data_IF_731596970625
#
_entry.id   IF_731596970625
#
_cell.length_a   1.000
_cell.length_b   1.000
_cell.length_c   1.000
_cell.angle_alpha   90.00
_cell.angle_beta   90.00
_cell.angle_gamma   90.00
#
_symmetry.space_group_name_H-M   'P 1'
#
loop_
_entity.id
_entity.type
_entity.pdbx_description
1 polymer ?
#
# COMPACT_ATOMS: atom_id res chain seq x y z
N UNK A 1 14.42 8.44 -9.71
CA UNK A 1 14.02 9.10 -8.89
C UNK A 1 14.21 8.87 -7.11
N UNK A 2 13.92 9.75 -6.28
CA UNK A 2 14.28 9.20 -4.99
C UNK A 2 12.69 8.62 -4.76
N UNK A 3 12.70 7.27 -4.01
CA UNK A 3 11.19 6.68 -3.92
C UNK A 3 11.65 6.62 -2.14
N UNK A 4 10.53 6.65 -1.49
CA UNK A 4 10.07 6.21 -0.19
C UNK A 4 9.27 4.79 0.16
N UNK A 5 9.96 3.97 0.23
CA UNK A 5 8.50 2.67 0.72
C UNK A 5 8.63 2.19 2.11
N UNK A 6 7.68 2.40 2.76
CA UNK A 6 6.62 2.25 3.94
C UNK A 6 6.47 0.35 3.88
N UNK A 7 6.78 -0.10 4.84
CA UNK A 7 6.69 -1.48 4.67
C UNK A 7 7.58 -2.13 3.54
N UNK A 8 8.77 -1.79 3.43
CA UNK A 8 9.21 -2.57 2.39
C UNK A 8 10.17 -3.66 2.91
N UNK A 9 10.23 -3.93 4.25
CA UNK A 9 10.75 -5.04 4.10
C UNK A 9 9.90 -6.26 4.44
N UNK A 10 8.25 -5.85 4.45
CA UNK A 10 7.41 -6.85 4.39
C UNK A 10 7.75 -8.04 2.56
N UNK A 11 6.72 -8.83 2.66
CA UNK A 11 6.34 -10.28 1.47
C UNK A 11 6.35 -9.40 0.16
N UNK A 12 5.27 -8.12 -0.05
CA UNK A 12 5.34 -7.77 -1.10
C UNK A 12 6.16 -6.34 -0.82
N UNK A 13 6.79 -5.82 0.08
CA UNK A 13 7.64 -4.73 -0.05
C UNK A 13 8.92 -5.16 -0.69
N UNK A 14 9.18 -6.03 -0.23
CA UNK A 14 10.64 -6.99 -0.35
C UNK A 14 11.31 -6.91 -1.82
N UNK A 15 10.01 -7.21 -2.43
CA UNK A 15 9.72 -7.87 -4.00
C UNK A 15 9.25 -5.76 -4.56
N UNK A 16 8.87 -5.16 -4.28
CA UNK A 16 8.82 -3.88 -4.72
C UNK A 16 10.38 -3.14 -4.94
N UNK A 17 10.97 -3.05 -3.42
CA UNK A 17 12.05 -2.32 -3.06
C UNK A 17 13.00 -3.34 -4.04
N UNK A 18 13.02 -4.58 -4.30
CA UNK A 18 14.16 -5.47 -5.44
C UNK A 18 13.91 -4.88 -6.57
N UNK A 19 12.60 -4.75 -7.19
CA UNK A 19 12.08 -3.96 -8.62
C UNK A 19 12.80 -2.50 -8.70
N UNK A 20 12.37 -1.80 -8.06
CA UNK A 20 12.62 -0.57 -7.83
C UNK A 20 14.40 -0.26 -7.86
N UNK A 21 14.93 -0.92 -6.73
CA UNK A 21 16.39 -0.85 -6.73
C UNK A 21 17.15 -0.83 -7.82
N UNK A 22 16.59 -1.14 -9.06
CA UNK A 22 17.61 -0.94 -10.31
C UNK A 22 17.39 0.33 -11.12
N UNK A 23 16.78 0.95 -10.94
CA UNK A 23 16.06 2.28 -11.21
C UNK A 23 16.17 3.61 -10.54
N UNK A 24 16.13 3.31 -9.43
CA UNK A 24 15.94 4.38 -7.86
C UNK A 24 16.50 3.81 -7.34
N UNK A 25 16.43 5.51 -6.56
CA UNK A 25 17.04 5.41 -5.10
C UNK A 25 15.87 5.03 -4.29
N UNK A 26 15.88 3.90 -3.72
CA UNK A 26 14.45 3.48 -2.94
C UNK A 26 15.38 3.56 -1.36
N UNK A 27 14.38 4.22 -0.42
CA UNK A 27 14.58 4.29 0.99
C UNK A 27 13.30 3.71 1.68
N UNK A 28 14.01 2.48 2.23
CA UNK A 28 12.78 1.66 3.02
C UNK A 28 12.74 2.35 4.34
N UNK A 29 11.32 1.85 5.14
CA UNK A 29 11.01 2.66 6.03
C UNK A 29 10.03 1.59 6.51
N UNK A 30 10.45 1.16 7.96
CA UNK A 30 9.52 0.06 8.92
C UNK A 30 9.43 0.06 10.01
N UNK A 31 8.48 -0.61 10.77
CA UNK A 31 8.26 -0.34 12.40
C UNK A 31 9.66 -0.53 13.09
N UNK A 32 10.35 -1.31 12.66
CA UNK A 32 11.43 -1.71 13.83
C UNK A 32 12.72 -2.61 12.68
N UNK A 33 12.70 -1.95 11.31
CA UNK A 33 13.54 -2.17 10.88
C UNK A 33 13.65 -1.33 9.18
N UNK A 34 14.56 -1.55 8.71
CA UNK A 34 14.72 -0.63 7.15
C UNK A 34 15.88 0.53 7.25
N UNK A 35 16.15 1.43 6.37
CA UNK A 35 17.21 2.31 6.62
C UNK A 35 16.66 3.64 7.07
N UNK A 36 15.11 3.65 7.48
CA UNK A 36 14.82 4.43 8.57
C UNK A 36 13.23 3.58 9.23
N UNK A 37 13.15 4.00 10.56
CA UNK A 37 12.22 3.54 11.44
C UNK A 37 11.03 4.75 11.73
N UNK A 38 9.73 3.83 11.65
CA UNK A 38 8.21 4.98 11.39
C UNK A 38 7.57 4.07 11.62
N UNK A 39 6.45 4.18 12.95
CA UNK A 39 5.06 3.63 12.81
C UNK A 39 4.01 4.76 12.01
N UNK A 40 3.60 4.37 11.13
CA UNK A 40 2.44 5.09 10.62
C UNK A 40 0.92 5.46 11.24
N UNK A 41 0.45 4.54 12.81
CA UNK A 41 -0.13 4.62 13.31
C UNK A 41 0.02 6.19 14.18
N UNK A 42 1.91 6.93 14.65
CA UNK A 42 2.21 7.78 15.29
C UNK A 42 2.27 8.87 14.67
N UNK A 43 1.59 10.25 14.55
CA UNK A 43 2.04 11.49 13.49
C UNK A 43 3.36 11.73 13.94
N UNK A 44 3.94 11.35 14.86
CA UNK A 44 4.91 12.10 15.17
C UNK A 44 5.92 11.34 14.92
N UNK A 45 6.30 10.02 15.08
CA UNK A 45 6.72 9.61 14.12
C UNK A 45 7.11 9.23 12.66
N UNK A 46 6.05 9.85 11.99
CA UNK A 46 6.17 10.01 10.49
C UNK A 46 6.39 11.54 10.63
N UNK A 47 6.79 12.23 11.13
CA UNK A 47 6.89 14.17 11.28
C UNK A 47 8.71 13.60 11.19
N UNK A 48 9.10 13.45 12.19
CA UNK A 48 10.45 13.21 12.43
C UNK A 48 11.28 12.60 11.18
N UNK A 49 10.30 11.33 10.79
CA UNK A 49 11.21 10.36 9.54
C UNK A 49 10.99 11.36 8.29
N UNK A 50 10.06 12.62 7.70
CA UNK A 50 9.99 13.26 6.71
C UNK A 50 11.09 14.19 7.36
N UNK A 51 11.52 14.87 7.99
CA UNK A 51 12.03 16.14 8.26
C UNK A 51 13.93 14.86 8.42
N UNK A 52 14.09 14.06 8.65
CA UNK A 52 15.48 13.58 8.43
C UNK A 52 15.68 13.09 6.79
N UNK A 53 14.53 12.22 6.18
CA UNK A 53 14.47 12.38 5.23
C UNK A 53 14.56 13.16 3.79
N UNK A 54 13.77 14.10 4.29
CA UNK A 54 13.57 15.36 3.30
C UNK A 54 12.86 14.72 2.37
N UNK A 55 12.87 15.66 1.11
CA UNK A 55 12.17 15.49 -0.53
C UNK A 55 11.90 13.90 -1.03
N UNK A 56 10.92 14.10 -1.27
CA UNK A 56 11.75 12.28 -2.40
C UNK A 56 10.27 12.90 -3.95
N UNK A 57 10.42 12.00 -4.32
CA UNK A 57 9.44 11.90 -6.14
C UNK A 57 8.45 10.82 -5.32
N UNK A 58 8.69 10.18 -4.67
CA UNK A 58 7.42 9.82 -4.40
C UNK A 58 7.14 8.45 -3.23
N UNK A 59 6.17 8.54 -2.77
CA UNK A 59 5.51 7.37 -1.25
C UNK A 59 4.99 6.27 -1.90
N UNK A 60 5.68 4.86 -1.13
CA UNK A 60 4.96 3.94 -1.15
C UNK A 60 4.57 3.48 -0.34
N UNK A 61 3.21 3.04 0.21
CA UNK A 61 3.18 2.56 1.30
C UNK A 61 2.25 1.01 1.23
N UNK A 62 3.19 0.09 1.25
CA UNK A 62 2.96 -1.41 1.90
C UNK A 62 2.89 -2.07 3.10
N UNK A 63 2.26 -0.99 4.42
CA UNK A 63 2.41 -0.79 5.29
C UNK A 63 0.69 -1.13 5.75
N UNK A 64 0.64 -1.96 7.06
CA UNK A 64 -1.00 -1.64 7.49
C UNK A 64 -1.30 -3.21 8.38
N UNK A 65 -1.03 -3.36 9.30
CA UNK A 65 -1.92 -4.96 9.75
C UNK A 65 -3.54 -4.61 10.30
N UNK A 66 -3.52 -5.85 10.26
CA UNK A 66 -4.89 -6.36 10.16
C UNK A 66 -4.98 -8.06 10.49
N UNK A 67 -5.87 -8.38 11.45
CA UNK A 67 -6.30 -9.69 11.60
C UNK A 67 -7.59 -10.07 11.41
N UNK A 68 -8.55 -11.30 11.29
CA UNK A 68 -9.53 -11.89 10.80
C UNK A 68 -9.61 -12.46 12.07
N UNK A 69 -11.54 -12.50 12.12
CA UNK A 69 -11.93 -13.21 12.78
C UNK A 69 -13.51 -13.34 12.47
N UNK A 70 -14.05 -14.53 12.79
CA UNK A 70 -15.65 -14.25 12.57
C UNK A 70 -15.95 -13.01 13.34
N UNK A 71 -17.50 -12.12 12.93
CA UNK A 71 -17.95 -10.98 13.29
C UNK A 71 -18.09 -10.82 14.51
N UNK A 72 -18.54 -11.56 14.75
CA UNK A 72 -19.72 -12.09 16.01
C UNK A 72 -18.52 -12.34 17.14
N UNK A 73 -17.32 -12.78 17.05
CA UNK A 73 -15.83 -13.28 17.84
C UNK A 73 -14.81 -12.07 17.69
N UNK A 74 -15.21 -11.15 16.89
CA UNK A 74 -14.51 -10.05 16.90
C UNK A 74 -14.00 -9.21 17.49
N UNK A 75 -12.85 -9.12 18.88
CA UNK A 75 -12.77 -7.98 19.30
C UNK A 75 -12.39 -6.90 19.26
N UNK A 76 -12.73 -5.26 19.71
CA UNK A 76 -12.62 -3.75 19.75
C UNK A 76 -11.38 -3.95 18.68
N UNK A 77 -9.86 -4.38 20.05
CA UNK A 77 -8.77 -4.32 19.23
C UNK A 77 -8.63 -4.99 18.48
N UNK A 78 -9.03 -5.54 17.25
CA UNK A 78 -9.05 -6.21 16.03
C UNK A 78 -9.31 -5.09 14.85
N UNK A 79 -10.66 -4.64 15.51
CA UNK A 79 -11.38 -3.63 14.87
C UNK A 79 -10.28 -1.87 14.91
N UNK A 80 -10.19 -2.01 15.78
CA UNK A 80 -9.31 -0.76 15.98
C UNK A 80 -7.79 -1.20 14.95
N UNK A 81 -7.41 -2.12 15.35
CA UNK A 81 -5.87 -2.54 14.81
C UNK A 81 -6.12 -1.93 13.04
N UNK A 82 -7.01 -2.58 12.39
CA UNK A 82 -7.35 -2.47 11.42
C UNK A 82 -7.66 -0.96 10.77
N UNK A 83 -8.43 -0.38 11.31
CA UNK A 83 -8.82 0.90 11.28
C UNK A 83 -7.66 2.01 12.21
N UNK A 84 -6.60 1.31 12.69
CA UNK A 84 -5.78 2.55 12.96
C UNK A 84 -4.50 2.24 12.58
N UNK A 85 -4.30 1.10 11.50
CA UNK A 85 -3.32 0.86 10.89
C UNK A 85 -3.47 0.66 9.74
N UNK A 86 -4.51 0.06 9.03
CA UNK A 86 -4.70 0.10 7.13
C UNK A 86 -5.19 1.63 6.85
N UNK A 87 -6.21 2.26 7.51
CA UNK A 87 -6.93 3.26 7.00
C UNK A 87 -5.84 4.83 8.34
N UNK A 88 -6.45 5.07 9.14
CA UNK A 88 -5.62 5.77 9.91
C UNK A 88 -4.14 6.13 9.47
N UNK A 89 -3.33 5.46 9.52
CA UNK A 89 -2.17 5.48 9.56
C UNK A 89 -1.66 5.87 7.75
N UNK A 90 -2.05 5.03 7.06
CA UNK A 90 -2.20 5.54 5.79
C UNK A 90 -2.66 6.93 5.51
N UNK A 91 -3.86 7.40 5.80
CA UNK A 91 -4.21 9.20 5.71
C UNK A 91 -3.35 9.54 6.43
N UNK A 92 -2.72 9.03 7.52
CA UNK A 92 -1.85 10.09 8.10
C UNK A 92 -0.41 10.40 7.09
N UNK A 93 -0.12 9.15 6.43
CA UNK A 93 0.90 9.36 5.53
C UNK A 93 0.74 9.96 4.56
N UNK A 94 -0.57 10.39 4.11
CA UNK A 94 -0.53 10.90 2.78
C UNK A 94 -0.64 12.22 2.76
N UNK A 95 -1.48 13.04 4.25
CA UNK A 95 -1.40 14.47 4.38
C UNK A 95 -0.21 14.57 5.10
N UNK A 96 1.15 13.94 5.65
CA UNK A 96 2.05 14.34 6.04
C UNK A 96 2.82 14.29 4.58
N UNK A 97 2.78 12.90 4.08
CA UNK A 97 4.04 13.16 2.93
C UNK A 97 3.62 14.46 1.52
N UNK A 98 2.96 14.21 1.95
CA UNK A 98 2.05 15.67 0.15
C UNK A 98 3.45 16.95 0.27
N UNK A 99 4.02 17.39 1.31
CA UNK A 99 4.75 18.51 1.45
C UNK A 99 6.52 18.19 1.76
N UNK A 100 6.49 16.61 1.24
CA UNK A 100 8.09 16.56 1.02
C UNK A 100 7.96 15.59 -0.18
N UNK A 101 7.01 15.64 -1.30
CA UNK A 101 6.94 15.05 -2.24
C UNK A 101 6.98 16.13 -3.45
N UNK A 102 8.49 15.84 -4.34
CA UNK A 102 8.42 16.75 -5.53
C UNK A 102 7.20 17.36 -6.36
N UNK A 103 7.27 18.38 -7.19
CA UNK A 103 5.79 18.74 -8.08
C UNK A 103 5.85 17.99 -9.03
N UNK A 104 5.05 17.03 -9.23
CA UNK A 104 4.31 15.83 -10.09
C UNK A 104 5.18 14.36 -9.36
N UNK A 105 5.10 14.50 -8.68
CA UNK A 105 5.60 13.15 -7.93
C UNK A 105 4.52 12.17 -7.87
N UNK A 106 4.37 10.81 -6.73
CA UNK A 106 3.09 9.96 -6.72
C UNK A 106 3.18 9.46 -5.26
N UNK A 107 2.11 9.60 -4.80
CA UNK A 107 1.60 8.43 -3.55
C UNK A 107 0.70 7.12 -4.01
N UNK A 108 1.64 6.14 -3.78
CA UNK A 108 0.65 4.69 -4.11
C UNK A 108 0.83 3.92 -2.46
N UNK A 109 -0.95 4.12 -2.20
CA UNK A 109 -1.18 3.15 -1.50
C UNK A 109 -1.42 1.63 -1.54
N UNK A 110 -1.68 0.57 -0.56
CA UNK A 110 -1.75 -0.81 -0.73
C UNK A 110 -3.14 -0.86 0.11
N UNK A 111 -4.48 -1.10 -0.55
CA UNK A 111 -5.36 -1.83 -0.70
C UNK A 111 -5.21 -3.30 -0.12
N UNK A 112 -6.50 -3.67 -0.71
CA UNK A 112 -6.36 -5.58 -0.86
C UNK A 112 -7.73 -5.84 -1.10
N UNK A 113 -7.96 -7.21 -1.95
CA UNK A 113 -9.27 -8.00 -2.35
C UNK A 113 -10.45 -7.87 -1.35
N UNK A 114 -10.14 -7.61 -0.31
CA UNK A 114 -11.44 -7.81 0.85
C UNK A 114 -12.15 -6.56 1.04
N UNK A 115 -11.64 -5.23 -0.25
CA UNK A 115 -12.45 -4.46 0.09
C UNK A 115 -13.45 -4.24 -1.09
N UNK A 116 -13.55 -5.55 -1.87
CA UNK A 116 -14.58 -5.57 -2.84
C UNK A 116 -15.19 -7.32 -3.18
N UNK A 117 -13.83 -8.14 -2.63
CA UNK A 117 -14.56 -9.32 -2.59
C UNK A 117 -15.34 -9.91 -1.33
N UNK A 118 -16.13 -11.38 -0.93
CA UNK A 118 -16.43 -11.62 0.01
C UNK A 118 -15.27 -12.26 0.91
N UNK A 119 -14.66 -11.75 1.86
CA UNK A 119 -13.50 -12.64 2.60
C UNK A 119 -14.57 -12.87 4.07
N UNK A 120 -14.72 -14.19 4.54
CA UNK A 120 -14.83 -14.56 5.93
C UNK A 120 -13.87 -14.33 7.16
N UNK A 121 -14.49 -13.67 7.84
CA UNK A 121 -13.58 -12.69 9.07
C UNK A 121 -12.81 -11.75 8.50
N UNK A 122 -13.70 -11.11 7.64
CA UNK A 122 -12.65 -10.30 7.05
C UNK A 122 -13.12 -8.60 7.48
N UNK A 123 -14.20 -8.58 8.50
CA UNK A 123 -15.17 -7.38 8.38
C UNK A 123 -14.34 -6.10 8.36
N UNK A 124 -13.90 -6.26 9.53
CA UNK A 124 -13.01 -4.51 10.24
C UNK A 124 -11.92 -4.58 9.13
N UNK A 125 -11.42 -5.47 8.32
CA UNK A 125 -10.47 -5.47 7.13
C UNK A 125 -10.92 -4.77 5.97
N UNK A 126 -12.18 -5.16 5.83
CA UNK A 126 -13.03 -4.38 4.51
C UNK A 126 -13.74 -3.33 4.61
N UNK A 127 -13.71 -2.92 6.09
CA UNK A 127 -14.44 -1.55 6.39
C UNK A 127 -12.76 -0.30 6.20
N UNK A 128 -11.72 -1.16 6.72
CA UNK A 128 -10.75 -0.02 6.57
C UNK A 128 -10.10 -0.18 5.23
N UNK A 129 -10.14 -1.09 4.54
CA UNK A 129 -9.90 -0.83 3.28
C UNK A 129 -10.61 -0.37 2.45
N UNK A 130 -12.13 -0.13 2.35
CA UNK A 130 -12.78 0.20 1.66
C UNK A 130 -13.40 1.57 2.14
N UNK A 131 -12.59 2.24 3.20
CA UNK A 131 -13.01 3.35 3.61
C UNK A 131 -11.59 3.89 3.42
N UNK A 132 -10.36 3.34 2.95
CA UNK A 132 -9.12 3.55 2.13
C UNK A 132 -9.28 4.03 0.79
N UNK A 133 -9.80 3.15 0.07
CA UNK A 133 -10.50 3.89 -1.45
C UNK A 133 -11.15 4.43 -1.45
N UNK A 134 -12.15 4.86 -0.71
CA UNK A 134 -13.35 5.76 -0.67
C UNK A 134 -12.15 7.34 -0.74
N UNK A 135 -11.35 7.25 0.57
CA UNK A 135 -10.98 8.42 0.50
C UNK A 135 -9.97 8.66 -0.69
N UNK A 136 -9.21 7.83 -1.33
CA UNK A 136 -8.12 7.80 -2.14
C UNK A 136 -8.96 8.41 -3.46
N UNK A 137 -10.15 8.28 -4.00
CA UNK A 137 -11.12 8.76 -4.60
C UNK A 137 -11.59 10.00 -4.37
N UNK A 138 -11.81 10.63 -3.43
CA UNK A 138 -12.21 11.53 -2.85
C UNK A 138 -11.26 12.99 -2.80
N UNK A 139 -10.13 12.24 -2.55
CA UNK A 139 -8.77 13.45 -2.88
C UNK A 139 -8.19 13.79 -4.55
N UNK A 140 -9.04 13.04 -5.74
CA UNK A 140 -8.79 13.04 -6.61
C UNK A 140 -8.81 14.67 -7.17
N UNK A 141 -9.66 15.21 -6.76
CA UNK A 141 -10.32 16.40 -7.31
C UNK A 141 -9.59 17.81 -6.57
N UNK A 142 -9.13 17.28 -5.03
CA UNK A 142 -8.27 18.03 -4.56
C UNK A 142 -6.91 18.72 -5.29
N UNK A 143 -6.77 20.03 -4.92
CA UNK A 143 -4.87 20.12 -5.57
C UNK A 143 -4.29 20.11 -4.59
N UNK A 144 -3.71 18.43 -4.81
CA UNK A 144 -2.72 18.05 -4.15
C UNK A 144 -1.25 18.36 -4.61
N UNK A 145 -0.81 19.63 -5.21
CA UNK A 145 0.29 20.46 -6.09
C UNK A 145 1.12 19.23 -7.04
N UNK A 146 0.05 18.92 -7.82
CA UNK A 146 0.31 18.22 -9.15
C UNK A 146 0.72 16.78 -8.46
N UNK A 147 0.20 16.08 -7.40
CA UNK A 147 1.14 14.72 -6.65
C UNK A 147 -0.40 13.88 -6.93
N UNK A 148 -0.01 13.03 -7.76
CA UNK A 148 -0.96 11.51 -8.04
C UNK A 148 -0.98 10.55 -6.91
N UNK A 149 -2.12 10.71 -6.15
CA UNK A 149 -2.40 9.55 -5.31
C UNK A 149 -3.29 8.26 -5.90
N UNK A 150 -2.85 6.84 -5.72
CA UNK A 150 -3.67 5.70 -6.38
C UNK A 150 -3.45 4.83 -5.61
N UNK A 151 -4.04 3.84 -5.39
CA UNK A 151 -4.47 2.40 -4.38
C UNK A 151 -4.41 1.28 -5.50
N UNK A 152 -3.81 0.64 -5.17
CA UNK A 152 -3.39 -0.97 -5.71
C UNK A 152 -4.17 -1.87 -4.96
N UNK A 153 -4.74 -2.77 -5.41
CA UNK A 153 -5.82 -3.99 -4.88
C UNK A 153 -4.98 -5.30 -4.76
N UNK A 154 -3.91 -5.44 -4.45
CA UNK A 154 -3.66 -7.25 -4.56
C UNK A 154 -4.44 -8.41 -4.30
N UNK A 155 -4.43 -8.93 -5.25
CA UNK A 155 -4.72 -10.88 -4.66
C UNK A 155 -4.09 -10.90 -4.13
N UNK A 156 -4.84 -12.68 -3.37
CA UNK A 156 -3.43 -12.92 -1.68
C UNK A 156 -2.52 -12.76 -2.99
N UNK A 157 -1.65 -13.13 -2.08
CA UNK A 157 -0.24 -13.13 -2.41
C UNK A 157 0.25 -14.71 -2.25
N UNK A 158 1.33 -15.55 -2.96
CA UNK A 158 1.28 -16.48 -3.21
C UNK A 158 2.68 -16.82 -1.72
N UNK A 159 3.29 -16.16 -1.59
CA UNK A 159 4.26 -16.43 -0.46
C UNK A 159 3.38 -16.66 1.15
N UNK A 160 2.36 -15.40 0.87
CA UNK A 160 1.83 -15.14 1.99
C UNK A 160 0.50 -16.43 2.55
N UNK A 161 0.11 -17.11 0.99
CA UNK A 161 -0.73 -18.43 1.07
C UNK A 161 -0.24 -19.44 1.61
N UNK A 162 1.32 -19.65 0.89
CA UNK A 162 2.21 -21.20 1.74
C UNK A 162 2.68 -20.39 2.75
N UNK A 163 2.91 -19.50 2.84
CA UNK A 163 3.29 -19.43 4.91
C UNK A 163 1.94 -19.68 5.88
N UNK A 164 1.04 -19.25 5.68
CA UNK A 164 -0.47 -19.85 6.37
C UNK A 164 -0.66 -20.96 5.33
N UNK A 165 -0.39 -21.66 4.87
CA UNK A 165 -0.70 -23.27 4.47
C UNK A 165 -2.37 -23.34 3.93
N UNK A 166 -2.77 -21.95 3.35
CA UNK A 166 -3.80 -21.72 2.68
C UNK A 166 -4.32 -22.43 1.10
N UNK A 167 -5.23 -23.47 1.27
CA UNK A 167 -5.21 -23.76 -0.21
C UNK A 167 -6.61 -22.83 -0.65
N UNK A 168 -6.16 -22.25 -1.82
CA UNK A 168 -6.77 -21.15 -2.50
C UNK A 168 -6.72 -21.21 -3.93
N UNK A 169 -7.62 -21.26 -5.01
CA UNK A 169 -7.62 -21.32 -6.31
C UNK A 169 -6.85 -20.12 -6.91
N UNK A 170 -6.84 -19.28 -6.31
CA UNK A 170 -5.84 -18.12 -7.13
C UNK A 170 -4.78 -17.09 -6.46
N UNK A 171 -3.48 -16.96 -6.47
CA UNK A 171 -2.91 -16.67 -6.14
C UNK A 171 -1.69 -15.88 -6.74
N UNK A 172 -1.07 -14.65 -6.77
CA UNK A 172 -0.27 -14.24 -7.45
C UNK A 172 1.53 -14.05 -6.86
N UNK A 173 2.52 -13.90 -7.51
CA UNK A 173 3.64 -13.92 -6.46
C UNK A 173 4.10 -12.32 -6.41
N UNK A 174 4.61 -12.31 -5.15
CA UNK A 174 4.95 -10.74 -4.75
C UNK A 174 5.98 -10.22 -5.85
N UNK A 175 6.59 -10.98 -6.61
CA UNK A 175 7.49 -10.65 -7.74
C UNK A 175 6.42 -10.03 -8.90
N UNK A 176 5.65 -10.60 -8.91
CA UNK A 176 4.70 -10.39 -10.17
C UNK A 176 3.38 -8.75 -9.81
N UNK A 177 3.52 -9.18 -8.53
CA UNK A 177 2.58 -7.68 -8.27
C UNK A 177 3.46 -6.73 -7.74
N UNK A 178 4.92 -6.49 -7.75
CA UNK A 178 5.73 -5.46 -7.66
C UNK A 178 5.44 -5.14 -8.83
N UNK A 179 5.33 -5.71 -10.57
CA UNK A 179 5.41 -5.65 -11.35
C UNK A 179 4.27 -3.65 -11.95
N UNK A 180 3.33 -3.91 -11.05
CA UNK A 180 2.02 -3.32 -11.19
C UNK A 180 2.35 -1.75 -10.40
N UNK A 181 3.13 -1.78 -9.30
CA UNK A 181 3.86 -0.66 -8.67
C UNK A 181 4.84 -0.38 -9.78
N UNK A 182 5.63 -0.73 -10.44
CA UNK A 182 6.33 -0.18 -11.08
C UNK A 182 5.83 0.51 -12.47
N UNK A 183 4.73 0.03 -13.11
CA UNK A 183 4.07 0.56 -14.18
C UNK A 183 3.15 1.81 -13.38
N UNK A 184 2.34 2.11 -12.61
CA UNK A 184 2.14 3.08 -11.90
C UNK A 184 3.24 3.97 -11.87
N UNK A 185 3.91 4.12 -11.38
CA UNK A 185 5.14 4.92 -11.21
C UNK A 185 5.01 5.70 -12.47
N UNK A 186 5.51 5.23 -13.73
CA UNK A 186 5.44 5.16 -15.47
C UNK A 186 4.61 5.47 -15.97
N UNK A 187 3.43 5.60 -15.19
CA UNK A 187 2.07 5.58 -16.45
C UNK A 187 1.08 6.62 -15.49
N UNK A 188 1.39 8.02 -15.82
CA UNK A 188 0.44 8.77 -15.06
C UNK A 188 -1.14 9.10 -15.49
N UNK A 189 -1.61 8.41 -16.60
CA UNK A 189 -3.20 8.38 -16.71
C UNK A 189 -3.67 7.18 -16.38
N UNK A 190 -3.82 6.95 -15.07
CA UNK A 190 -4.22 5.42 -14.67
C UNK A 190 -5.40 5.66 -13.66
N UNK A 191 -6.66 4.49 -13.42
CA UNK A 191 -7.94 4.66 -12.53
C UNK A 191 -6.88 5.06 -11.24
N UNK A 192 -7.90 5.70 -10.35
CA UNK A 192 -7.43 5.97 -8.89
C UNK A 192 -7.48 4.61 -8.10
N UNK A 193 -7.49 3.43 -8.36
CA UNK A 193 -7.84 2.38 -7.82
C UNK A 193 -7.27 0.97 -8.94
N UNK A 194 -6.67 0.44 -8.74
CA UNK A 194 -5.91 -0.49 -9.65
C UNK A 194 -5.81 -1.91 -9.44
N UNK A 195 -6.82 -2.74 -9.87
CA UNK A 195 -6.70 -4.37 -9.93
C UNK A 195 -5.64 -5.10 -9.99
N UNK A 196 -4.57 -5.91 -9.26
CA UNK A 196 -4.14 -6.69 -10.18
C UNK A 196 -4.03 -7.76 -10.45
N UNK A 197 -5.19 -8.41 -10.77
CA UNK A 197 -5.57 -9.74 -11.39
C UNK A 197 -6.10 -8.41 -12.89
N UNK A 198 -6.80 -7.52 -13.01
CA UNK A 198 -6.79 -6.90 -14.36
C UNK A 198 -6.00 -6.49 -14.77
N UNK A 199 -4.67 -6.06 -14.22
CA UNK A 199 -3.54 -5.75 -14.82
C UNK A 199 -2.69 -6.96 -15.51
N UNK A 200 -2.49 -8.24 -15.23
CA UNK A 200 -2.37 -9.17 -15.36
C UNK A 200 -3.14 -9.93 -16.36
N UNK A 201 -4.00 -9.59 -16.37
CA UNK A 201 -4.75 -10.46 -17.35
C UNK A 201 -5.11 -9.29 -18.96
N UNK A 202 -4.42 -7.92 -18.77
CA UNK A 202 -4.14 -7.58 -19.77
C UNK A 202 -2.70 -7.63 -20.19
N UNK A 203 -1.82 -8.11 -19.89
CA UNK A 203 -0.78 -8.17 -20.07
C UNK A 203 -0.86 -10.04 -20.82
N UNK A 204 -1.12 -10.68 -20.34
CA UNK A 204 -0.94 -12.07 -21.38
C UNK A 204 -2.22 -11.86 -22.89
N UNK A 205 -3.02 -10.75 -22.68
CA UNK A 205 -4.04 -10.77 -24.00
C UNK A 205 -3.01 -9.65 -25.08
N UNK A 206 -1.66 -9.71 -24.47
CA UNK A 206 -0.90 -8.87 -25.43
C UNK A 206 0.14 -9.40 -26.26
N UNK A 207 0.84 -10.27 -25.39
CA UNK A 207 1.59 -11.20 -25.39
C UNK A 207 1.38 -12.87 -26.01
#
# INVERSE_FOLDING_TARGET
MKILIVGGTGTIGSAVVSRLNKNHKVITVGRSSGDYQANIEDQSSLEKMFDVVGMVDGVISLAGDAELAPFHLQPDAQIDLAINSKLRGNVNLVRLSHQYINKGGFIILTSGMASYKFMPGASSVSMALGGLEAYVRAIQIEPLHEIRVRAIRPVIITETMKAFNLDLPFSVSAAKTAEVYEHLINTPDTEPIINVSDFIHLQTKIS
#
